data_IF_828768979859
#
_entry.id   IF_828768979859
#
_cell.length_a   1.000
_cell.length_b   1.000
_cell.length_c   1.000
_cell.angle_alpha   90.00
_cell.angle_beta   90.00
_cell.angle_gamma   90.00
#
_symmetry.space_group_name_H-M   'P 1'
#
loop_
_entity.id
_entity.type
_entity.pdbx_description
1 polymer ?
#
# COMPACT_ATOMS: atom_id res chain seq x y z
N UNK A 1 7.64 34.81 20.39
CA UNK A 1 8.28 33.84 19.37
C UNK A 1 7.14 33.11 18.31
N UNK A 2 7.18 33.78 17.31
CA UNK A 2 5.88 33.22 16.64
C UNK A 2 6.23 31.44 16.47
N UNK A 3 5.18 30.81 16.44
CA UNK A 3 5.57 29.14 16.17
C UNK A 3 5.11 29.41 14.60
N UNK A 4 5.78 29.36 13.82
CA UNK A 4 6.01 28.92 12.17
C UNK A 4 5.28 27.53 12.46
N UNK A 5 3.87 27.19 11.97
CA UNK A 5 3.02 25.98 12.12
C UNK A 5 4.46 25.50 10.30
N UNK A 6 4.33 24.18 10.05
CA UNK A 6 5.33 23.68 9.65
C UNK A 6 3.79 23.66 8.06
N UNK A 7 3.52 24.22 7.86
CA UNK A 7 2.37 24.01 6.64
C UNK A 7 3.47 23.08 5.67
N UNK A 8 2.65 22.08 5.90
CA UNK A 8 3.83 20.95 4.62
C UNK A 8 2.22 21.19 3.70
N UNK A 9 2.86 22.02 2.81
CA UNK A 9 2.47 22.14 1.34
C UNK A 9 2.70 20.75 0.67
N UNK A 10 2.00 20.05 0.76
CA UNK A 10 1.05 18.58 -0.82
C UNK A 10 1.32 19.60 -1.72
N UNK A 11 2.74 20.20 -2.08
CA UNK A 11 2.78 20.10 -3.66
C UNK A 11 1.65 20.32 -4.55
N UNK A 12 1.23 20.91 -5.45
CA UNK A 12 0.41 21.25 -6.23
C UNK A 12 0.72 20.46 -7.39
N UNK A 13 1.05 19.28 -7.00
CA UNK A 13 1.52 18.19 -8.05
C UNK A 13 0.09 18.75 -8.71
N UNK A 14 0.42 18.86 -10.60
CA UNK A 14 -0.93 18.52 -10.97
C UNK A 14 -1.46 17.25 -10.89
N UNK A 15 -2.92 17.53 -10.97
CA UNK A 15 -3.83 16.26 -10.63
C UNK A 15 -3.13 15.40 -11.93
N UNK A 16 -2.44 14.58 -12.16
CA UNK A 16 -1.85 13.46 -12.79
C UNK A 16 -2.95 12.35 -12.40
N UNK A 17 -4.50 11.92 -13.20
CA UNK A 17 -5.35 11.30 -12.63
C UNK A 17 -4.88 9.82 -12.83
N UNK A 18 -3.69 9.91 -12.03
CA UNK A 18 -3.16 8.25 -12.12
C UNK A 18 -4.63 7.40 -12.35
N UNK A 19 -4.48 6.48 -13.18
CA UNK A 19 -5.76 4.93 -13.15
C UNK A 19 -4.92 4.71 -12.57
N UNK A 20 -6.10 3.57 -11.99
CA UNK A 20 -6.07 2.36 -11.03
C UNK A 20 -6.08 1.57 -12.20
N UNK A 21 -6.04 1.72 -13.42
CA UNK A 21 -5.63 0.86 -14.49
C UNK A 21 -4.06 0.59 -15.32
N UNK A 22 -3.16 1.77 -14.47
CA UNK A 22 -1.79 2.04 -14.77
C UNK A 22 -1.16 0.91 -13.94
N UNK A 23 -1.46 0.58 -12.96
CA UNK A 23 -0.92 0.29 -11.82
C UNK A 23 -0.81 -1.38 -12.50
N UNK A 24 0.45 -1.84 -12.06
CA UNK A 24 0.86 -3.42 -11.81
C UNK A 24 0.17 -4.43 -10.81
N UNK A 25 -0.83 -5.11 -10.57
CA UNK A 25 -1.24 -5.69 -9.42
C UNK A 25 -0.38 -7.22 -9.39
N UNK A 26 0.27 -7.56 -8.32
CA UNK A 26 1.14 -9.00 -8.81
C UNK A 26 1.15 -9.49 -7.55
N UNK A 27 1.37 -10.70 -7.79
CA UNK A 27 1.70 -12.06 -6.50
C UNK A 27 2.48 -13.06 -7.26
N UNK A 28 3.39 -13.26 -6.45
CA UNK A 28 4.53 -14.34 -6.40
C UNK A 28 4.87 -15.57 -5.71
N UNK A 29 4.31 -16.84 -6.52
CA UNK A 29 4.61 -18.23 -5.70
C UNK A 29 5.52 -18.96 -5.67
N UNK A 30 6.55 -18.86 -4.50
CA UNK A 30 7.63 -19.21 -4.12
C UNK A 30 7.85 -20.59 -3.32
N UNK A 31 8.79 -21.67 -3.86
CA UNK A 31 9.24 -22.66 -2.75
C UNK A 31 9.91 -22.35 -2.03
N UNK A 32 9.55 -23.50 -0.74
CA UNK A 32 10.17 -23.64 0.45
C UNK A 32 11.87 -23.10 0.63
N UNK A 33 12.41 -22.56 0.03
CA UNK A 33 13.84 -22.00 -0.71
C UNK A 33 13.26 -20.60 -0.82
N UNK A 34 12.36 -20.07 -1.16
CA UNK A 34 12.34 -18.59 -1.99
C UNK A 34 12.38 -18.60 -3.26
N UNK A 35 13.09 -19.97 -3.64
CA UNK A 35 12.66 -19.75 -5.51
C UNK A 35 11.10 -19.54 -6.33
N UNK A 36 11.22 -18.01 -6.90
CA UNK A 36 10.00 -18.19 -7.24
C UNK A 36 9.80 -19.34 -8.51
N UNK A 37 8.60 -19.88 -8.32
CA UNK A 37 7.84 -20.53 -9.52
C UNK A 37 6.26 -20.42 -10.16
N UNK A 38 6.04 -19.26 -9.58
CA UNK A 38 4.50 -19.24 -10.48
C UNK A 38 3.98 -17.43 -10.45
N UNK A 39 3.56 -16.77 -11.54
CA UNK A 39 3.99 -15.26 -11.56
C UNK A 39 2.08 -15.32 -11.93
N UNK A 40 1.74 -14.06 -11.08
CA UNK A 40 0.32 -13.95 -11.41
C UNK A 40 0.57 -12.35 -11.36
N UNK A 41 0.30 -11.72 -12.63
CA UNK A 41 -0.31 -10.52 -12.62
C UNK A 41 -1.49 -9.71 -13.47
N UNK A 42 -1.68 -8.25 -13.19
CA UNK A 42 -2.96 -7.66 -13.80
C UNK A 42 -2.44 -6.16 -13.82
N UNK A 43 -3.03 -5.80 -15.33
CA UNK A 43 -2.41 -4.43 -15.53
C UNK A 43 -3.57 -3.74 -16.09
N UNK A 44 -4.51 -3.18 -16.17
CA UNK A 44 -5.66 -3.15 -17.23
C UNK A 44 -6.56 -3.93 -17.38
N UNK A 45 -7.19 -4.56 -18.43
CA UNK A 45 -7.79 -5.68 -18.71
C UNK A 45 -6.22 -6.58 -19.02
N UNK A 46 -5.30 -6.41 -19.40
CA UNK A 46 -4.30 -7.62 -19.50
C UNK A 46 -4.34 -8.60 -18.32
N UNK A 47 -4.02 -9.88 -18.47
CA UNK A 47 -3.64 -10.85 -17.45
C UNK A 47 -2.44 -11.27 -17.95
N UNK A 48 -1.48 -12.12 -16.87
CA UNK A 48 -0.79 -13.12 -16.70
C UNK A 48 -0.69 -13.84 -15.72
N UNK A 49 -0.38 -14.97 -16.13
CA UNK A 49 0.13 -16.23 -15.03
C UNK A 49 1.00 -17.15 -15.78
N UNK A 50 2.64 -17.18 -15.33
CA UNK A 50 3.16 -17.54 -16.19
C UNK A 50 4.57 -18.22 -15.15
N UNK A 51 5.17 -19.63 -15.31
CA UNK A 51 6.47 -19.94 -14.53
C UNK A 51 7.66 -18.97 -14.56
N UNK A 52 7.73 -17.89 -15.71
CA UNK A 52 9.04 -17.51 -15.69
C UNK A 52 8.77 -15.95 -15.92
N UNK A 53 9.67 -15.60 -15.19
CA UNK A 53 9.84 -13.66 -14.75
C UNK A 53 10.15 -12.81 -16.01
N UNK A 54 9.77 -13.61 -17.47
CA UNK A 54 10.40 -12.85 -18.87
C UNK A 54 9.27 -11.72 -19.48
N UNK A 55 7.92 -12.35 -19.25
CA UNK A 55 6.91 -11.30 -19.96
C UNK A 55 6.61 -10.22 -18.74
N UNK A 56 6.60 -11.05 -17.31
CA UNK A 56 6.44 -10.24 -16.38
C UNK A 56 7.50 -8.82 -15.94
N UNK A 57 8.62 -8.71 -16.83
CA UNK A 57 9.69 -8.23 -16.77
C UNK A 57 9.70 -7.07 -17.53
N UNK A 58 8.57 -7.16 -18.29
CA UNK A 58 8.33 -6.05 -19.83
C UNK A 58 7.36 -5.31 -18.64
N UNK A 59 6.59 -5.87 -18.27
CA UNK A 59 5.09 -5.11 -17.52
C UNK A 59 5.65 -4.07 -16.25
N UNK A 60 6.64 -4.90 -15.44
CA UNK A 60 7.20 -3.98 -14.91
C UNK A 60 8.07 -2.89 -14.99
N UNK A 61 9.07 -3.05 -16.97
CA UNK A 61 8.99 -1.43 -16.93
C UNK A 61 8.02 -0.48 -17.24
N UNK A 62 6.87 -1.39 -18.12
CA UNK A 62 5.91 -0.20 -18.19
C UNK A 62 5.19 0.24 -17.09
N UNK A 63 4.81 -0.13 -16.29
CA UNK A 63 4.34 -0.01 -14.97
C UNK A 63 5.06 1.19 -14.12
N UNK A 64 4.20 2.28 -13.67
CA UNK A 64 5.41 3.14 -13.07
C UNK A 64 4.71 2.48 -11.67
N UNK A 65 3.30 1.88 -11.12
CA UNK A 65 2.91 1.70 -9.48
C UNK A 65 2.88 0.34 -9.94
N UNK A 66 3.61 -0.66 -8.43
CA UNK A 66 3.46 -2.03 -8.25
C UNK A 66 2.62 -2.09 -7.18
N UNK A 67 1.58 -3.41 -7.00
CA UNK A 67 0.31 -3.25 -6.07
C UNK A 67 0.79 -4.87 -5.51
N UNK A 68 1.20 -5.24 -4.60
CA UNK A 68 0.80 -6.58 -3.34
C UNK A 68 0.14 -6.37 -2.80
N UNK A 69 -0.13 -7.77 -1.99
CA UNK A 69 -0.57 -8.36 -0.54
C UNK A 69 1.05 -8.64 -0.13
N UNK A 70 1.12 -7.66 0.91
CA UNK A 70 3.12 -7.64 1.28
C UNK A 70 4.05 -7.93 0.40
N UNK A 71 3.86 -6.79 -0.78
CA UNK A 71 4.44 -6.57 -1.61
C UNK A 71 5.81 -6.41 -1.43
N UNK A 72 5.93 -5.44 -0.42
CA UNK A 72 7.29 -4.72 -0.15
C UNK A 72 8.45 -5.89 0.63
N UNK A 73 7.83 -6.73 1.31
CA UNK A 73 8.61 -7.76 2.17
C UNK A 73 8.64 -8.87 1.62
N UNK A 74 7.39 -9.22 0.70
CA UNK A 74 8.13 -10.64 -0.05
C UNK A 74 8.36 -10.72 -1.78
N UNK A 75 7.36 -10.20 -2.35
CA UNK A 75 7.20 -10.16 -4.18
C UNK A 75 8.76 -9.49 -4.43
N UNK A 76 8.44 -8.00 -3.86
CA UNK A 76 9.75 -6.99 -4.93
C UNK A 76 11.00 -7.55 -4.51
N UNK A 77 11.73 -8.18 -2.87
CA UNK A 77 12.74 -8.73 -2.86
C UNK A 77 12.93 -10.10 -3.71
N UNK A 78 12.04 -11.12 -4.13
CA UNK A 78 12.63 -12.04 -5.23
C UNK A 78 12.25 -11.51 -6.30
N UNK A 79 11.89 -10.12 -6.93
CA UNK A 79 11.74 -9.83 -8.30
C UNK A 79 13.32 -8.93 -8.76
N UNK A 80 13.73 -8.40 -7.31
CA UNK A 80 14.93 -7.84 -7.31
C UNK A 80 16.10 -8.55 -7.48
N UNK A 81 15.86 -9.69 -6.78
CA UNK A 81 17.08 -11.06 -6.95
C UNK A 81 16.95 -11.55 -7.95
N UNK A 82 15.73 -11.80 -8.80
CA UNK A 82 15.71 -12.39 -10.19
C UNK A 82 16.26 -11.52 -11.38
N UNK A 83 15.93 -10.49 -11.42
CA UNK A 83 16.02 -9.51 -12.44
C UNK A 83 17.22 -8.56 -12.27
N UNK A 84 17.56 -9.06 -10.80
CA UNK A 84 19.18 -8.33 -10.55
C UNK A 84 18.80 -6.70 -10.86
N UNK A 85 17.71 -6.17 -10.48
CA UNK A 85 17.72 -4.59 -10.58
C UNK A 85 16.80 -3.98 -9.38
N UNK A 86 17.22 -3.04 -8.90
CA UNK A 86 16.48 -1.98 -8.03
C UNK A 86 14.82 -1.57 -7.75
N UNK A 87 14.33 -2.52 -7.65
CA UNK A 87 12.48 -2.39 -8.25
C UNK A 87 12.08 -1.22 -7.30
N UNK A 88 12.09 -1.30 -5.41
CA UNK A 88 12.13 -0.15 -4.34
C UNK A 88 12.54 1.02 -5.29
N UNK A 89 13.80 1.46 -5.59
CA UNK A 89 13.73 2.96 -6.29
C UNK A 89 13.69 3.12 -7.62
N UNK A 90 13.07 2.34 -8.24
CA UNK A 90 12.93 2.64 -9.81
C UNK A 90 11.04 3.02 -9.44
N UNK A 91 10.03 2.25 -8.68
CA UNK A 91 9.04 2.08 -8.37
C UNK A 91 8.25 2.81 -7.36
N UNK A 92 6.78 3.00 -7.85
CA UNK A 92 6.44 3.15 -6.32
C UNK A 92 5.47 2.03 -6.49
N UNK A 93 6.01 2.05 -5.01
CA UNK A 93 4.95 0.45 -4.16
C UNK A 93 3.55 0.82 -3.40
N UNK A 94 3.01 -0.22 -4.03
CA UNK A 94 1.60 -0.10 -2.79
C UNK A 94 1.19 -1.39 -2.01
N UNK A 95 1.27 -1.57 -1.36
CA UNK A 95 1.39 -2.57 0.09
C UNK A 95 0.01 -2.82 0.44
N UNK A 96 -1.03 -3.17 0.39
CA UNK A 96 -2.68 -3.91 0.47
C UNK A 96 -2.49 -4.59 1.94
N UNK A 97 -1.93 -5.00 2.16
CA UNK A 97 -1.14 -5.70 4.14
C UNK A 97 -0.86 -4.57 4.59
N UNK A 98 -0.14 -3.44 4.11
CA UNK A 98 0.40 -2.74 5.49
C UNK A 98 -1.31 -1.26 5.64
N UNK A 99 -1.76 -1.48 4.53
CA UNK A 99 -3.01 -0.40 4.64
C UNK A 99 -4.64 -0.93 4.99
N UNK A 100 -4.44 -2.48 5.20
CA UNK A 100 -5.81 -3.02 5.25
C UNK A 100 -5.76 -3.18 7.69
N UNK A 101 -5.09 -3.25 7.80
CA UNK A 101 -5.23 -3.13 9.44
C UNK A 101 -5.70 -1.06 9.86
N UNK A 102 -4.78 -0.32 8.78
CA UNK A 102 -5.24 0.95 9.05
C UNK A 102 -6.87 1.20 8.89
N UNK A 103 -7.23 0.74 7.64
CA UNK A 103 -8.18 1.02 7.16
C UNK A 103 -9.42 0.35 7.77
N UNK A 104 -9.00 -0.96 8.11
CA UNK A 104 -10.33 -2.25 8.37
C UNK A 104 -9.93 -2.96 9.58
N UNK A 105 -10.05 -2.23 10.97
CA UNK A 105 -9.39 -2.13 12.03
C UNK A 105 -9.76 -2.91 13.14
N UNK A 106 -11.62 -3.41 12.25
CA UNK A 106 -12.43 -4.57 13.40
C UNK A 106 -12.04 -5.74 12.58
N UNK A 107 -11.42 -5.56 11.83
CA UNK A 107 -11.03 -6.93 10.76
C UNK A 107 -9.90 -8.15 11.88
N UNK A 108 -10.87 -9.38 11.95
CA UNK A 108 -9.49 -9.76 12.78
C UNK A 108 -8.16 -10.40 12.44
N UNK A 109 -8.54 -10.63 10.67
CA UNK A 109 -7.11 -10.76 9.75
C UNK A 109 -7.43 -9.95 8.82
N UNK A 110 -6.03 -9.80 7.90
CA UNK A 110 -6.00 -9.04 7.11
C UNK A 110 -4.78 -9.19 5.55
N UNK A 111 -5.19 -10.86 5.53
CA UNK A 111 -4.76 -11.72 4.73
C UNK A 111 -5.74 -11.59 3.48
N UNK A 112 -5.52 -12.01 2.43
CA UNK A 112 -6.23 -11.88 1.01
C UNK A 112 -7.07 -12.92 1.80
N UNK A 113 -8.59 -12.72 1.45
CA UNK A 113 -9.71 -13.98 2.04
C UNK A 113 -9.85 -14.03 0.75
N UNK A 114 -9.78 -15.76 0.23
CA UNK A 114 -10.28 -16.39 -0.86
C UNK A 114 -12.03 -16.35 -0.43
N UNK A 115 -12.83 -15.91 -1.08
CA UNK A 115 -13.93 -16.04 -0.68
C UNK A 115 -14.73 -17.74 -0.52
N UNK A 116 -15.30 -17.41 0.20
CA UNK A 116 -16.36 -18.76 1.35
C UNK A 116 -16.90 -19.70 -0.23
N UNK A 117 -16.61 -19.12 -1.28
CA UNK A 117 -16.92 -20.08 -2.45
C UNK A 117 -16.08 -21.34 -2.51
N UNK A 118 -16.50 -22.94 -2.51
CA UNK A 118 -15.94 -23.69 -2.46
C UNK A 118 -15.00 -24.04 -3.40
N UNK A 119 -13.85 -23.59 -2.91
CA UNK A 119 -12.36 -23.14 -3.52
C UNK A 119 -12.11 -24.87 -4.25
N UNK A 120 -12.01 -25.08 -5.23
CA UNK A 120 -11.52 -26.13 -6.15
C UNK A 120 -9.77 -25.97 -5.75
N UNK A 121 -9.18 -27.22 -4.95
CA UNK A 121 -7.80 -27.38 -5.05
C UNK A 121 -7.00 -27.00 -5.92
N UNK A 122 -7.49 -26.46 -7.44
CA UNK A 122 -6.89 -25.41 -8.26
C UNK A 122 -6.66 -24.22 -7.89
N UNK A 123 -7.62 -23.65 -6.81
CA UNK A 123 -7.34 -22.34 -6.75
C UNK A 123 -6.48 -21.99 -5.82
N UNK A 124 -6.02 -22.81 -4.51
CA UNK A 124 -4.90 -22.67 -3.59
C UNK A 124 -4.22 -22.27 -4.71
N UNK A 125 -3.01 -21.06 -3.81
CA UNK A 125 -1.78 -20.77 -4.63
C UNK A 125 -1.72 -20.82 -6.23
N UNK A 126 -2.76 -19.81 -6.34
CA UNK A 126 -3.10 -19.10 -7.75
C UNK A 126 -2.69 -17.91 -8.04
N UNK A 127 -1.24 -17.36 -8.57
CA UNK A 127 -0.69 -15.46 -7.67
C UNK A 127 -2.32 -14.83 -9.30
N UNK A 128 -2.43 -15.59 -10.24
CA UNK A 128 -3.19 -14.68 -10.74
C UNK A 128 -4.16 -14.16 -10.31
N UNK A 129 -4.88 -15.23 -9.54
CA UNK A 129 -6.49 -14.81 -8.87
C UNK A 129 -5.84 -13.83 -7.48
N UNK A 130 -4.78 -14.53 -6.77
CA UNK A 130 -3.84 -13.18 -5.92
C UNK A 130 -4.26 -12.01 -5.93
N UNK A 131 -3.72 -12.04 -7.38
CA UNK A 131 -3.42 -10.56 -8.14
C UNK A 131 -4.26 -9.97 -8.36
N UNK A 132 -5.72 -10.59 -8.71
CA UNK A 132 -7.25 -10.24 -9.18
C UNK A 132 -8.01 -9.50 -7.60
N UNK A 133 -7.40 -10.26 -6.77
CA UNK A 133 -8.12 -10.07 -5.41
C UNK A 133 -7.03 -8.65 -4.31
N UNK A 134 -6.29 -8.78 -4.82
CA UNK A 134 -5.00 -7.52 -4.15
C UNK A 134 -5.42 -5.96 -4.90
N UNK A 135 -5.92 -6.39 -6.27
CA UNK A 135 -6.73 -4.97 -7.33
C UNK A 135 -8.37 -4.63 -6.56
N UNK A 136 -8.80 -5.49 -6.35
CA UNK A 136 -10.13 -5.63 -5.62
C UNK A 136 -9.86 -5.06 -4.43
N UNK A 137 -9.03 -5.28 -3.20
CA UNK A 137 -8.96 -4.85 -2.30
C UNK A 137 -8.21 -3.51 -1.77
N UNK A 138 -7.41 -3.22 -2.90
CA UNK A 138 -6.75 -1.82 -3.04
C UNK A 138 -8.28 -0.65 -3.44
N UNK A 139 -8.86 -1.02 -3.89
CA UNK A 139 -10.34 -0.45 -4.69
C UNK A 139 -10.84 -0.43 -3.18
N UNK A 140 -11.31 -1.55 -2.52
CA UNK A 140 -12.30 -1.22 -1.20
C UNK A 140 -11.04 -0.43 0.11
N UNK A 141 -10.18 -0.55 -0.38
CA UNK A 141 -9.01 0.41 1.01
C UNK A 141 -9.48 1.56 0.33
N UNK A 142 -9.13 2.07 -0.95
CA UNK A 142 -8.93 3.32 -1.20
C UNK A 142 -10.77 4.20 -0.70
N UNK A 143 -12.03 3.26 -0.90
CA UNK A 143 -13.23 3.50 -0.90
C UNK A 143 -13.34 3.51 0.83
N UNK A 144 -12.21 2.70 1.44
CA UNK A 144 -12.46 2.94 2.64
C UNK A 144 -12.09 4.12 3.43
N UNK A 145 -11.16 4.38 2.95
CA UNK A 145 -9.96 5.58 3.60
C UNK A 145 -10.76 6.90 3.61
N UNK A 146 -11.40 7.10 1.54
CA UNK A 146 -12.50 8.07 1.66
C UNK A 146 -13.60 8.31 2.46
N UNK A 147 -14.28 7.34 3.17
CA UNK A 147 -15.07 7.03 4.04
C UNK A 147 -14.75 7.27 5.96
N UNK A 148 -13.34 7.41 6.08
CA UNK A 148 -13.37 7.39 7.29
C UNK A 148 -13.70 8.87 7.48
N UNK A 149 -13.58 9.15 9.06
CA UNK A 149 -13.74 10.37 9.44
C UNK A 149 -12.30 11.26 8.87
N UNK A 150 -12.72 12.57 9.08
CA UNK A 150 -12.14 13.41 8.34
C UNK A 150 -10.66 13.78 8.59
N UNK A 151 -10.54 13.35 9.87
CA UNK A 151 -9.88 14.37 11.37
C UNK A 151 -8.93 12.96 10.99
N UNK A 152 -9.25 11.50 10.95
CA UNK A 152 -8.70 10.15 10.90
C UNK A 152 -7.77 10.33 9.35
N UNK A 153 -8.39 10.62 8.48
CA UNK A 153 -7.89 11.01 7.05
C UNK A 153 -6.62 11.99 7.31
N UNK A 154 -6.48 13.08 7.80
CA UNK A 154 -5.84 14.20 7.64
C UNK A 154 -4.43 13.84 8.87
N UNK A 155 -4.85 13.03 9.90
CA UNK A 155 -3.83 12.31 10.92
C UNK A 155 -2.81 11.18 10.04
N UNK A 156 -3.54 9.83 9.24
CA UNK A 156 -2.66 8.79 8.33
C UNK A 156 -2.23 10.03 7.30
N UNK A 157 -2.28 10.94 6.78
CA UNK A 157 -1.64 11.96 5.68
C UNK A 157 -0.10 12.41 6.45
N UNK A 158 -0.32 12.89 7.36
CA UNK A 158 0.45 13.54 8.19
C UNK A 158 1.45 12.63 8.95
N UNK A 159 1.05 11.45 9.46
CA UNK A 159 2.19 10.42 9.70
C UNK A 159 2.81 9.49 8.62
N UNK A 160 2.13 9.57 7.78
CA UNK A 160 2.51 8.47 6.58
C UNK A 160 2.68 8.77 5.09
N UNK A 161 2.06 10.08 4.86
CA UNK A 161 2.75 10.68 3.40
C UNK A 161 4.18 10.83 3.11
N UNK A 162 4.91 10.87 4.21
CA UNK A 162 6.82 10.96 3.64
C UNK A 162 7.22 9.41 4.11
N UNK A 163 6.21 8.12 4.52
CA UNK A 163 6.95 7.17 4.60
C UNK A 163 6.59 6.73 3.32
N UNK A 164 7.88 6.46 2.66
CA UNK A 164 8.06 5.08 0.84
C UNK A 164 7.18 3.96 0.97
N UNK A 165 6.62 3.63 2.32
CA UNK A 165 5.96 2.12 2.40
C UNK A 165 4.28 2.19 2.34
N UNK A 166 3.87 4.12 2.07
CA UNK A 166 2.70 3.65 2.32
C UNK A 166 2.49 5.52 1.32
N UNK A 167 3.28 6.34 0.99
CA UNK A 167 3.24 7.65 0.42
C UNK A 167 2.35 7.36 -1.17
N UNK A 168 2.61 6.33 -1.61
CA UNK A 168 2.26 6.03 -3.04
C UNK A 168 0.41 5.84 -3.31
N UNK A 169 0.19 5.11 -2.25
CA UNK A 169 -1.45 5.18 -1.69
C UNK A 169 -2.13 6.44 -2.14
N UNK A 170 -1.48 7.68 -1.64
CA UNK A 170 -2.25 9.33 -1.41
C UNK A 170 -2.28 9.27 -3.23
N UNK A 171 -1.70 8.85 -3.97
CA UNK A 171 -1.48 9.74 -5.07
C UNK A 171 -3.10 9.11 -5.85
N UNK A 172 -3.54 8.19 -5.18
CA UNK A 172 -4.62 8.00 -6.09
C UNK A 172 -5.25 7.99 -5.18
N UNK A 173 -5.85 9.43 -3.78
CA UNK A 173 -6.65 9.76 -3.48
C UNK A 173 -7.03 11.32 -4.06
N UNK A 174 -8.51 11.83 -3.55
CA UNK A 174 -8.58 13.03 -3.87
C UNK A 174 -8.11 14.25 -3.45
N UNK A 175 -7.42 15.09 -3.88
CA UNK A 175 -6.66 16.17 -3.07
C UNK A 175 -7.33 16.71 -2.09
N UNK A 176 -6.89 16.71 -0.66
CA UNK A 176 -7.14 17.15 0.13
C UNK A 176 -6.30 18.25 0.93
N UNK A 177 -6.88 18.97 1.65
CA UNK A 177 -6.14 20.23 2.38
C UNK A 177 -5.71 19.21 3.85
N UNK A 178 -4.61 19.33 4.38
CA UNK A 178 -4.37 19.55 5.61
C UNK A 178 -4.28 20.61 6.54
N UNK A 179 -5.01 20.78 7.11
CA UNK A 179 -5.18 21.74 7.76
C UNK A 179 -4.65 21.93 9.36
N UNK A 180 -4.27 20.88 9.38
CA UNK A 180 -3.51 20.37 10.55
C UNK A 180 -2.39 20.16 11.01
N UNK A 181 -1.24 20.49 11.65
CA UNK A 181 -0.06 20.52 12.03
C UNK A 181 -0.01 18.86 13.43
N UNK A 182 1.08 18.04 13.31
CA UNK A 182 1.52 17.75 14.65
C UNK A 182 0.80 17.83 16.12
N UNK A 183 0.74 18.57 16.32
CA UNK A 183 -0.11 19.28 17.22
C UNK A 183 -1.59 19.07 17.83
N UNK A 184 -2.47 18.83 16.29
CA UNK A 184 -3.56 18.67 16.30
C UNK A 184 -3.77 17.03 16.38
N UNK A 185 -2.77 16.56 15.96
CA UNK A 185 -3.06 14.72 15.72
C UNK A 185 -2.95 14.13 17.74
N UNK A 186 -1.72 15.59 18.35
CA UNK A 186 -1.97 15.22 19.85
C UNK A 186 -3.81 15.46 20.37
N UNK A 187 -4.01 16.44 19.77
CA UNK A 187 -5.23 16.42 21.11
C UNK A 187 -6.11 15.20 20.30
N UNK A 188 -6.38 14.99 18.99
CA UNK A 188 -7.27 14.09 18.44
C UNK A 188 -6.73 13.08 19.62
N UNK A 189 -5.97 12.38 19.31
CA UNK A 189 -5.38 11.26 19.99
C UNK A 189 -5.34 10.95 21.53
N UNK A 190 -5.45 12.41 22.25
CA UNK A 190 -5.98 12.67 23.59
C UNK A 190 -7.00 11.91 24.36
N UNK A 191 -6.82 10.95 25.33
CA UNK A 191 -7.42 10.50 25.74
C UNK A 191 -8.41 8.89 25.40
N UNK A 192 -7.62 8.78 23.85
CA UNK A 192 -8.06 7.75 22.77
C UNK A 192 -7.15 6.48 23.24
N UNK A 193 -5.40 7.16 23.82
CA UNK A 193 -4.43 6.03 23.68
C UNK A 193 -4.43 5.91 25.02
N UNK A 194 -3.69 4.03 25.47
CA UNK A 194 -3.58 3.90 26.68
C UNK A 194 -2.72 4.62 27.26
N UNK A 195 -3.60 4.95 28.68
CA UNK A 195 -2.46 6.10 29.41
C UNK A 195 -1.11 5.59 29.83
N UNK A 196 -0.28 4.64 29.71
CA UNK A 196 0.95 3.71 29.77
C UNK A 196 1.40 4.81 28.40
N UNK A 197 1.03 5.33 27.70
CA UNK A 197 2.13 5.62 26.28
C UNK A 197 2.12 7.43 26.46
N UNK A 198 3.32 7.71 26.78
CA UNK A 198 3.65 9.66 27.14
C UNK A 198 3.55 9.69 25.31
N UNK A 199 1.95 10.28 25.01
CA UNK A 199 2.05 11.06 23.74
C UNK A 199 3.12 11.70 23.02
N UNK A 200 4.19 12.29 23.92
CA UNK A 200 4.86 13.18 23.44
C UNK A 200 5.96 12.39 23.06
N UNK A 201 6.27 11.08 23.05
CA UNK A 201 6.88 10.23 23.28
C UNK A 201 6.69 9.44 21.70
N UNK A 202 5.31 9.90 21.56
CA UNK A 202 5.21 8.87 19.76
C UNK A 202 5.60 9.87 19.41
N UNK A 203 5.49 11.63 19.50
CA UNK A 203 5.26 12.39 18.25
C UNK A 203 7.23 12.60 18.19
N UNK A 204 7.70 12.42 19.18
CA UNK A 204 9.39 12.41 19.26
C UNK A 204 10.05 10.80 18.24
N UNK A 205 9.39 9.65 18.53
CA UNK A 205 9.66 8.37 17.62
C UNK A 205 9.31 8.79 16.28
N UNK A 206 8.13 9.66 15.44
CA UNK A 206 7.48 9.81 14.27
C UNK A 206 8.67 11.22 13.57
N UNK A 207 9.05 11.72 14.53
CA UNK A 207 10.24 12.59 14.04
C UNK A 207 11.08 12.31 14.33
N UNK A 208 11.83 11.34 14.41
CA UNK A 208 13.11 10.47 14.52
C UNK A 208 14.03 10.01 12.94
N UNK A 209 12.95 9.34 12.71
CA UNK A 209 13.20 8.64 11.51
C UNK A 209 13.04 9.44 10.48
#
# INVERSE_FOLDING_TARGET
MSKEGICLNFSTKPLLNHSMEDILYLDIETDKKGTPRDFGAVMGTKELHEKHVTRLSAWIEEANYICGHNVIAHDVPVLEKVLSKDITTEKQLIDTLLWSPLIFSANPYHHLVKGYKLVNDSDFNNPLSDAKLTRALLHDELNGFAAMDELWQQCLCILLADDHRFNSFFDFLPPFKTNYGIGSILELVKGKVCSSFAIEELVRLSTTY
#
